data_IF_889662252586
#
_entry.id   IF_889662252586
#
_cell.length_a   1.000
_cell.length_b   1.000
_cell.length_c   1.000
_cell.angle_alpha   90.00
_cell.angle_beta   90.00
_cell.angle_gamma   90.00
#
_symmetry.space_group_name_H-M   'P 1'
#
loop_
_entity.id
_entity.type
_entity.pdbx_description
1 polymer ?
#
# COMPACT_ATOMS: atom_id res chain seq x y z
N UNK A 1 16.19 0.63 -81.50
CA UNK A 1 15.49 -0.43 -80.71
C UNK A 1 15.87 0.10 -79.58
N UNK A 2 15.55 0.73 -78.86
CA UNK A 2 15.36 1.46 -77.55
C UNK A 2 15.06 0.58 -75.70
N UNK A 3 16.10 0.17 -75.31
CA UNK A 3 15.50 -0.77 -74.21
C UNK A 3 15.11 0.70 -73.10
N UNK A 4 14.18 0.22 -72.78
CA UNK A 4 13.86 1.39 -71.65
C UNK A 4 13.53 0.22 -70.14
N UNK A 5 14.46 1.03 -69.26
CA UNK A 5 14.55 0.29 -67.80
C UNK A 5 13.90 0.94 -66.88
N UNK A 6 12.84 0.20 -66.89
CA UNK A 6 12.12 0.36 -65.46
C UNK A 6 12.15 -0.09 -64.13
N UNK A 7 13.07 1.54 -63.47
CA UNK A 7 14.05 0.98 -62.03
C UNK A 7 12.15 1.07 -60.82
N UNK A 8 12.03 0.05 -60.36
CA UNK A 8 11.14 -0.24 -59.59
C UNK A 8 11.67 0.21 -58.08
N UNK A 9 11.29 1.20 -57.55
CA UNK A 9 11.85 1.71 -56.14
C UNK A 9 11.02 1.26 -54.86
N UNK A 10 10.97 0.17 -54.34
CA UNK A 10 10.28 -0.46 -53.50
C UNK A 10 10.66 0.54 -52.42
N UNK A 11 9.49 1.13 -51.58
CA UNK A 11 9.52 1.99 -50.26
C UNK A 11 9.53 1.19 -49.41
N UNK A 12 10.27 0.30 -48.25
CA UNK A 12 10.70 -0.21 -47.06
C UNK A 12 9.48 0.79 -46.28
N UNK A 13 8.17 0.51 -45.71
CA UNK A 13 7.38 0.90 -44.65
C UNK A 13 8.19 -0.21 -43.50
N UNK A 14 9.31 1.13 -42.44
CA UNK A 14 9.46 0.42 -41.53
C UNK A 14 8.60 0.59 -40.06
N UNK A 15 7.93 0.15 -40.17
CA UNK A 15 6.84 0.26 -39.09
C UNK A 15 7.61 0.02 -37.71
N UNK A 16 8.04 1.42 -37.26
CA UNK A 16 8.36 1.56 -36.06
C UNK A 16 6.94 1.24 -34.33
N UNK A 17 7.03 -0.11 -34.26
CA UNK A 17 6.18 -0.12 -33.15
C UNK A 17 6.61 0.20 -31.98
N UNK A 18 6.22 1.60 -31.99
CA UNK A 18 6.43 2.17 -30.42
C UNK A 18 5.37 1.50 -28.86
N UNK A 19 6.65 0.57 -28.60
CA UNK A 19 6.54 0.20 -27.73
C UNK A 19 6.00 1.18 -26.69
N UNK A 20 4.88 0.78 -25.92
CA UNK A 20 4.34 1.88 -25.19
C UNK A 20 4.91 2.08 -23.61
N UNK A 21 5.74 2.62 -23.48
CA UNK A 21 6.12 2.73 -22.55
C UNK A 21 5.75 2.70 -21.11
N UNK A 22 5.66 1.37 -20.77
CA UNK A 22 4.61 1.24 -19.63
C UNK A 22 5.49 2.18 -17.86
N UNK A 23 4.53 2.81 -17.76
CA UNK A 23 5.33 3.86 -16.24
C UNK A 23 6.19 3.59 -15.27
N UNK A 24 7.40 3.57 -15.12
CA UNK A 24 7.79 2.61 -13.91
C UNK A 24 7.70 2.40 -12.58
N UNK A 25 7.35 1.07 -12.13
CA UNK A 25 6.70 0.91 -11.12
C UNK A 25 7.09 0.41 -9.99
N UNK A 26 6.70 1.07 -8.84
CA UNK A 26 7.59 0.60 -7.25
C UNK A 26 6.61 0.22 -6.58
N UNK A 27 6.94 -0.68 -5.02
CA UNK A 27 6.14 -1.57 -4.53
C UNK A 27 6.65 -0.92 -3.15
N UNK A 28 5.17 -0.84 -2.43
CA UNK A 28 5.36 -0.30 -0.99
C UNK A 28 4.39 -1.35 -0.01
N UNK A 29 4.55 -1.71 0.94
CA UNK A 29 3.78 -2.83 2.12
C UNK A 29 3.92 -1.91 3.48
N UNK A 30 2.52 -1.84 3.74
CA UNK A 30 1.80 -1.20 4.78
C UNK A 30 0.53 -1.94 5.72
N UNK A 31 0.83 -2.01 7.10
CA UNK A 31 -0.38 -2.70 7.76
C UNK A 31 -0.43 -0.90 8.56
N UNK A 32 -2.04 -0.88 8.34
CA UNK A 32 -2.75 0.30 9.38
C UNK A 32 -3.87 -0.10 10.32
N UNK A 33 -4.01 -0.92 10.35
CA UNK A 33 -5.17 -1.91 10.95
C UNK A 33 -6.27 -2.35 9.70
N UNK A 34 -7.60 -2.16 10.01
CA UNK A 34 -8.26 -2.76 8.53
C UNK A 34 -7.43 -2.61 7.25
N UNK A 35 -7.81 -3.79 6.26
CA UNK A 35 -6.97 -3.12 5.22
C UNK A 35 -8.03 -2.42 4.09
N UNK A 36 -9.30 -2.63 4.74
CA UNK A 36 -9.79 -1.88 3.69
C UNK A 36 -9.97 -0.69 3.89
N UNK A 37 -9.90 -0.19 5.14
CA UNK A 37 -9.47 1.36 5.20
C UNK A 37 -8.00 1.82 4.96
N UNK A 38 -7.41 1.18 4.72
CA UNK A 38 -5.92 1.34 4.34
C UNK A 38 -5.91 1.63 2.63
N UNK A 39 -6.58 0.23 1.76
CA UNK A 39 -6.56 0.20 0.53
C UNK A 39 -7.34 1.88 0.12
N UNK A 40 -8.43 2.00 0.62
CA UNK A 40 -9.17 3.12 0.46
C UNK A 40 -8.48 4.80 0.71
N UNK A 41 -7.69 4.54 1.93
CA UNK A 41 -6.37 5.65 2.20
C UNK A 41 -5.53 5.96 1.21
N UNK A 42 -4.80 4.37 0.79
CA UNK A 42 -3.55 5.03 -0.46
C UNK A 42 -4.18 4.53 -1.97
N UNK A 43 -4.98 4.14 -2.18
CA UNK A 43 -5.74 4.52 -3.47
C UNK A 43 -6.37 6.19 -3.65
N UNK A 44 -6.52 6.66 -3.01
CA UNK A 44 -7.03 8.15 -3.20
C UNK A 44 -5.66 9.15 -3.12
N UNK A 45 -4.43 8.62 -3.06
CA UNK A 45 -3.10 9.36 -3.03
C UNK A 45 -2.18 9.18 -4.79
N UNK A 46 -2.88 10.51 -5.35
CA UNK A 46 -2.13 10.69 -6.83
C UNK A 46 -0.73 10.29 -7.26
N UNK A 47 -0.64 9.38 -8.09
CA UNK A 47 0.22 8.56 -8.48
C UNK A 47 0.51 6.73 -8.09
N UNK A 48 -0.25 6.70 -6.97
CA UNK A 48 -0.61 5.32 -6.53
C UNK A 48 -1.38 4.89 -8.12
N UNK A 49 -1.51 3.73 -8.40
CA UNK A 49 -1.52 2.59 -9.78
C UNK A 49 -2.66 1.87 -9.26
N UNK A 50 -2.46 1.05 -7.90
CA UNK A 50 -3.24 0.11 -7.42
C UNK A 50 -2.78 -0.43 -6.02
N UNK A 51 -3.94 -0.50 -5.33
CA UNK A 51 -3.74 -1.07 -3.90
C UNK A 51 -4.26 -2.30 -3.91
N UNK A 52 -3.64 -3.40 -2.98
CA UNK A 52 -3.89 -5.03 -3.23
C UNK A 52 -4.05 -4.84 -1.47
N UNK A 53 -5.31 -5.53 -1.00
CA UNK A 53 -4.99 -5.93 0.21
C UNK A 53 -5.00 -7.35 0.55
N UNK A 54 -3.92 -7.53 1.64
CA UNK A 54 -3.89 -8.80 2.07
C UNK A 54 -3.04 -9.11 2.89
N UNK A 55 -2.54 -10.42 3.23
CA UNK A 55 -0.93 -10.65 4.08
C UNK A 55 0.27 -10.64 4.06
N UNK A 56 0.81 -10.15 5.17
CA UNK A 56 2.33 -10.61 5.06
C UNK A 56 2.82 -10.20 6.75
N UNK A 57 4.32 -10.79 6.94
CA UNK A 57 4.87 -10.62 8.29
C UNK A 57 4.73 -11.94 8.70
N UNK A 58 3.68 -12.58 8.79
CA UNK A 58 4.20 -14.11 9.27
C UNK A 58 4.58 -15.20 8.89
N UNK A 59 4.28 -16.52 9.33
CA UNK A 59 4.85 -17.51 8.57
C UNK A 59 4.12 -18.46 8.03
N UNK A 60 2.68 -18.48 8.46
CA UNK A 60 1.69 -19.90 8.03
C UNK A 60 1.89 -19.53 6.38
N UNK A 61 1.63 -20.04 5.36
CA UNK A 61 1.59 -20.23 3.94
C UNK A 61 0.40 -20.30 3.42
N UNK A 62 0.10 -19.20 2.53
CA UNK A 62 -1.21 -19.12 1.81
C UNK A 62 -2.39 -19.45 2.95
N UNK A 63 -2.32 -17.93 3.56
CA UNK A 63 -3.21 -18.00 5.25
C UNK A 63 -4.82 -17.77 4.47
N UNK A 64 -5.84 -18.12 5.10
CA UNK A 64 -7.20 -17.36 5.21
C UNK A 64 -7.21 -15.85 6.21
N UNK A 65 -8.34 -15.47 5.67
CA UNK A 65 -8.91 -14.59 6.63
C UNK A 65 -9.19 -15.22 7.88
N UNK A 66 -9.73 -16.18 7.93
CA UNK A 66 -10.26 -16.71 9.63
C UNK A 66 -9.26 -17.30 10.37
N UNK A 67 -7.90 -17.61 9.41
CA UNK A 67 -7.05 -17.78 10.00
C UNK A 67 -6.27 -16.54 10.33
N UNK A 68 -5.82 -15.48 10.04
CA UNK A 68 -4.99 -14.42 10.42
C UNK A 68 -6.20 -13.84 11.39
N UNK A 69 -7.40 -13.60 11.24
CA UNK A 69 -8.28 -13.33 12.01
C UNK A 69 -8.25 -13.41 13.50
N UNK A 70 -8.32 -14.80 13.49
CA UNK A 70 -8.09 -15.68 14.31
C UNK A 70 -6.81 -15.94 15.59
N UNK A 71 -5.96 -15.17 15.21
CA UNK A 71 -4.50 -14.68 15.61
C UNK A 71 -3.70 -16.04 15.02
N UNK A 72 -2.48 -16.20 15.48
CA UNK A 72 -1.57 -17.38 15.44
C UNK A 72 -0.62 -17.17 13.81
N UNK A 73 -1.25 -16.71 12.72
CA UNK A 73 -0.53 -16.73 11.78
C UNK A 73 1.14 -16.00 11.63
N UNK A 74 0.49 -15.00 12.64
CA UNK A 74 1.85 -13.84 12.70
C UNK A 74 1.82 -12.46 11.46
N UNK A 75 1.06 -13.01 10.62
CA UNK A 75 0.49 -12.00 9.45
C UNK A 75 0.08 -11.01 10.04
N UNK A 76 -0.28 -9.81 9.36
CA UNK A 76 -1.07 -8.82 9.47
C UNK A 76 -1.53 -8.44 8.41
N UNK A 77 -2.89 -7.88 8.71
CA UNK A 77 -3.72 -7.44 7.66
C UNK A 77 -2.80 -6.03 6.74
N UNK A 78 -2.22 -6.20 5.70
CA UNK A 78 -1.76 -4.99 4.89
C UNK A 78 -2.10 -4.93 3.73
N UNK A 79 -1.65 -4.14 3.12
CA UNK A 79 -1.58 -3.54 1.78
C UNK A 79 -0.16 -3.06 1.46
N UNK A 80 -0.29 -3.81 -0.55
CA UNK A 80 0.54 -3.75 -1.23
C UNK A 80 0.42 -2.55 -2.28
N UNK A 81 0.92 -1.56 -1.99
CA UNK A 81 0.40 -0.24 -3.16
C UNK A 81 1.94 -0.55 -3.96
N UNK A 82 0.94 -0.35 -5.33
CA UNK A 82 1.81 0.06 -6.19
C UNK A 82 1.72 1.35 -6.97
N UNK A 83 2.99 1.99 -7.55
CA UNK A 83 2.78 3.26 -7.43
C UNK A 83 3.94 3.76 -8.82
N UNK A 84 3.57 4.77 -9.59
CA UNK A 84 4.53 5.96 -10.04
C UNK A 84 5.19 6.19 -9.51
N UNK A 85 6.85 5.92 -9.21
CA UNK A 85 7.98 6.89 -8.36
C UNK A 85 8.59 7.87 -9.20
N UNK A 86 7.75 8.47 -10.40
CA UNK A 86 7.45 9.80 -10.94
C UNK A 86 6.69 10.46 -10.50
N UNK A 87 5.42 10.04 -9.61
CA UNK A 87 4.67 10.85 -9.73
C UNK A 87 4.29 10.93 -7.75
N UNK A 88 5.03 9.61 -7.29
CA UNK A 88 4.66 9.89 -5.82
C UNK A 88 6.01 9.32 -5.63
N UNK A 89 6.28 10.04 -4.49
CA UNK A 89 7.66 9.00 -3.62
C UNK A 89 7.31 8.28 -2.52
N UNK A 90 8.26 7.25 -2.05
CA UNK A 90 8.28 6.02 -1.01
C UNK A 90 7.72 7.49 0.42
N UNK A 91 8.41 8.42 0.13
CA UNK A 91 8.28 9.31 1.94
C UNK A 91 7.53 9.89 1.81
N UNK A 92 6.60 10.30 0.55
CA UNK A 92 5.28 10.79 0.60
C UNK A 92 4.51 9.70 1.16
N UNK A 93 4.13 8.55 0.44
CA UNK A 93 3.64 7.65 0.85
C UNK A 93 3.74 7.23 2.59
N UNK A 94 5.04 6.98 3.56
CA UNK A 94 5.39 7.20 4.30
C UNK A 94 4.46 8.46 5.50
N UNK A 95 4.63 10.07 4.77
CA UNK A 95 3.29 10.87 5.29
C UNK A 95 2.19 10.17 4.76
N UNK A 96 1.37 9.92 4.25
CA UNK A 96 0.14 9.49 4.13
C UNK A 96 -0.46 8.13 5.27
N UNK A 97 1.02 7.06 5.24
CA UNK A 97 0.83 6.14 6.38
C UNK A 97 0.46 6.79 7.54
N UNK A 98 1.28 7.63 7.85
CA UNK A 98 1.64 8.53 9.53
C UNK A 98 0.29 8.91 9.85
N UNK A 99 -0.01 9.55 8.91
CA UNK A 99 -1.88 10.18 9.24
C UNK A 99 -2.88 9.61 9.29
N UNK A 100 -2.77 8.57 8.75
CA UNK A 100 -3.52 7.30 8.44
C UNK A 100 -3.46 6.09 9.63
N UNK A 101 -2.79 6.35 10.87
CA UNK A 101 -2.85 4.95 12.31
C UNK A 101 -3.09 6.48 13.24
N UNK A 102 -3.09 5.33 14.36
CA UNK A 102 -2.49 5.77 15.60
C UNK A 102 -1.22 5.20 15.76
N UNK A 103 -0.21 6.29 16.10
CA UNK A 103 1.04 5.22 16.21
C UNK A 103 1.39 4.91 17.90
N UNK A 104 0.42 5.19 18.34
CA UNK A 104 0.34 4.99 20.16
C UNK A 104 -0.08 3.37 20.79
N UNK A 105 -1.05 2.90 19.59
CA UNK A 105 -1.48 1.93 19.54
C UNK A 105 -1.21 0.26 19.24
N UNK A 106 -0.30 -0.31 20.86
CA UNK A 106 0.04 -1.80 20.38
C UNK A 106 -0.71 -2.58 20.19
N UNK A 107 -2.17 -2.62 19.96
CA UNK A 107 -3.23 -3.69 20.39
C UNK A 107 -3.34 -4.17 18.98
N UNK A 108 -3.32 -2.86 18.33
CA UNK A 108 -4.46 -3.04 16.75
C UNK A 108 -4.14 -1.71 16.44
N UNK A 109 -5.43 -1.19 15.96
CA UNK A 109 -5.93 0.34 15.75
C UNK A 109 -7.25 0.00 15.58
N UNK A 110 -7.72 1.58 15.84
CA UNK A 110 -8.74 1.81 16.39
C UNK A 110 -9.55 1.03 17.13
N UNK A 111 -11.16 0.53 16.49
CA UNK A 111 -11.92 -0.22 16.97
C UNK A 111 -11.21 -2.25 16.97
N UNK A 112 -10.26 -1.81 15.89
CA UNK A 112 -9.79 -3.53 15.29
C UNK A 112 -8.53 -3.99 16.54
N UNK A 113 -8.80 -4.58 16.91
CA UNK A 113 -7.50 -5.15 18.43
C UNK A 113 -7.31 -6.59 17.85
N UNK A 114 -5.77 -6.78 18.10
CA UNK A 114 -4.74 -8.65 17.74
C UNK A 114 -3.94 -7.89 17.01
N UNK A 115 -2.93 -8.81 16.77
CA UNK A 115 -2.12 -8.91 16.69
C UNK A 115 -1.91 -8.52 15.09
N UNK A 116 -2.69 -8.89 13.98
CA UNK A 116 -2.88 -8.60 12.79
C UNK A 116 -3.69 -7.47 12.01
N UNK A 117 -4.26 -6.29 13.49
CA UNK A 117 -4.09 -5.34 13.34
C UNK A 117 -3.37 -4.25 13.98
N UNK A 118 -1.92 -4.53 14.24
CA UNK A 118 -1.80 -3.67 14.35
C UNK A 118 -0.36 -3.27 13.22
N UNK A 119 -0.26 -1.70 13.56
CA UNK A 119 0.69 -1.21 12.59
C UNK A 119 2.14 -0.99 12.10
N UNK A 120 2.45 -1.81 11.16
CA UNK A 120 3.84 -1.91 10.29
C UNK A 120 3.86 -1.30 8.94
N UNK A 121 5.19 -1.26 9.00
CA UNK A 121 5.71 -1.06 7.79
C UNK A 121 6.56 -1.69 7.33
N UNK A 122 6.77 -2.55 5.74
CA UNK A 122 7.54 -3.69 5.34
C UNK A 122 8.09 -3.38 4.29
N UNK A 123 9.35 -2.39 4.32
CA UNK A 123 10.75 -2.20 3.44
C UNK A 123 11.22 -3.33 2.36
N UNK A 124 10.91 -3.07 1.30
CA UNK A 124 11.44 -4.52 0.43
C UNK A 124 12.79 -4.18 -0.06
N UNK A 125 13.68 -2.70 0.33
CA UNK A 125 14.99 -2.71 0.42
C UNK A 125 15.57 -2.01 1.32
N UNK A 126 17.01 -1.52 1.46
CA UNK A 126 17.69 -0.83 2.35
C UNK A 126 17.60 0.66 2.27
N UNK A 127 17.28 0.97 0.91
CA UNK A 127 16.60 2.49 0.72
C UNK A 127 15.36 2.94 1.88
N UNK A 128 14.41 2.52 1.05
CA UNK A 128 13.11 1.94 1.54
C UNK A 128 13.08 1.86 3.09
N UNK A 129 13.91 1.18 3.92
CA UNK A 129 14.15 0.99 5.30
C UNK A 129 14.69 2.09 5.91
N UNK A 130 16.00 2.65 5.44
CA UNK A 130 16.74 3.96 5.87
C UNK A 130 15.38 5.26 5.95
N UNK A 131 14.52 4.91 5.21
CA UNK A 131 13.52 6.20 4.89
C UNK A 131 12.32 6.14 6.02
N UNK A 132 11.75 4.94 5.68
CA UNK A 132 10.61 4.18 7.04
C UNK A 132 11.63 4.84 8.78
N UNK A 133 12.95 4.46 9.22
CA UNK A 133 13.57 4.55 10.51
C UNK A 133 13.16 5.85 10.33
N UNK A 134 14.23 7.06 9.34
CA UNK A 134 14.15 8.14 9.83
C UNK A 134 12.72 8.82 9.59
N UNK A 135 12.09 8.40 9.11
CA UNK A 135 10.54 8.85 9.16
C UNK A 135 9.70 8.67 10.46
N UNK A 136 10.24 7.63 11.27
CA UNK A 136 9.75 6.92 12.58
C UNK A 136 10.45 8.11 13.69
N UNK A 137 11.57 8.42 13.87
CA UNK A 137 12.41 8.66 14.52
C UNK A 137 11.67 10.47 14.46
N UNK A 138 11.28 11.02 12.93
CA UNK A 138 10.48 12.48 12.45
C UNK A 138 9.49 12.54 13.47
N UNK A 139 8.69 11.51 13.82
CA UNK A 139 7.37 11.19 13.91
C UNK A 139 7.35 11.44 15.45
N UNK A 140 8.08 10.72 16.22
CA UNK A 140 8.69 10.43 17.36
C UNK A 140 9.14 11.74 17.89
N UNK A 141 10.07 12.85 17.40
CA UNK A 141 10.76 14.03 17.50
C UNK A 141 9.40 14.85 17.46
N UNK A 142 8.58 14.90 16.70
CA UNK A 142 7.94 15.43 16.33
C UNK A 142 6.56 15.89 17.56
N UNK A 143 5.84 14.39 17.94
CA UNK A 143 5.02 14.29 19.14
C UNK A 143 5.42 13.58 20.18
N UNK A 144 7.13 13.99 20.50
CA UNK A 144 7.74 14.06 21.83
C UNK A 144 7.18 12.68 22.60
N UNK A 145 7.09 11.73 21.85
CA UNK A 145 6.83 10.18 22.73
C UNK A 145 7.03 9.15 21.75
N UNK A 146 7.74 7.56 22.31
CA UNK A 146 7.66 7.08 21.67
C UNK A 146 6.58 6.27 20.67
N UNK A 147 6.81 5.51 19.47
CA UNK A 147 5.68 4.97 18.68
C UNK A 147 5.12 3.54 18.94
N UNK A 148 4.16 2.72 19.04
CA UNK A 148 3.80 1.50 18.67
C UNK A 148 4.44 0.93 18.14
N UNK A 149 4.43 1.20 16.31
CA UNK A 149 4.39 0.93 15.23
C UNK A 149 5.75 0.49 15.25
N UNK A 150 5.71 -0.57 13.70
CA UNK A 150 6.99 -1.50 14.47
C UNK A 150 7.49 -1.45 12.34
N UNK A 151 8.59 -1.46 12.12
CA UNK A 151 9.63 -1.59 11.15
C UNK A 151 9.84 -3.28 11.25
N UNK A 152 9.58 -3.68 9.74
CA UNK A 152 9.49 -5.26 10.38
C UNK A 152 9.75 -5.66 8.56
N UNK A 153 11.13 -6.17 8.70
CA UNK A 153 11.55 -7.02 7.39
C UNK A 153 10.40 -7.89 6.35
N UNK A 154 10.11 -7.75 5.37
CA UNK A 154 9.62 -8.15 3.83
C UNK A 154 9.47 -9.15 4.40
N UNK A 155 8.26 -10.07 4.26
CA UNK A 155 8.31 -11.80 3.94
C UNK A 155 7.10 -11.80 3.12
N UNK A 156 6.51 -13.26 2.43
CA UNK A 156 5.49 -13.31 1.14
C UNK A 156 4.99 -12.32 1.78
N UNK A 157 3.84 -11.64 0.63
CA UNK A 157 2.93 -10.93 0.68
C UNK A 157 1.65 -12.16 -0.40
N UNK A 158 0.56 -12.47 0.43
CA UNK A 158 -0.48 -13.07 0.33
C UNK A 158 -1.95 -12.38 0.05
N UNK A 159 -2.34 -12.33 -1.30
CA UNK A 159 -3.69 -11.72 -1.91
C UNK A 159 -4.81 -12.05 -1.03
N UNK A 160 -5.27 -11.29 -0.14
CA UNK A 160 -6.73 -11.42 0.33
C UNK A 160 -7.60 -12.03 -0.44
N UNK A 161 -8.87 -12.74 -0.13
CA UNK A 161 -9.82 -12.60 -0.84
C UNK A 161 -11.00 -11.89 -1.43
N UNK A 162 -10.80 -11.94 -2.61
CA UNK A 162 -11.51 -11.29 -3.59
C UNK A 162 -12.46 -10.34 -3.13
N UNK A 163 -13.33 -10.86 -2.47
CA UNK A 163 -14.57 -9.84 -1.73
C UNK A 163 -13.59 -9.31 -0.60
N UNK A 164 -12.78 -8.91 -0.27
CA UNK A 164 -11.76 -7.66 0.08
C UNK A 164 -11.29 -6.62 -0.49
N UNK A 165 -10.94 -7.01 -1.41
CA UNK A 165 -10.79 -6.51 -2.94
C UNK A 165 -11.75 -4.91 -3.22
N UNK A 166 -10.88 -3.41 -3.11
CA UNK A 166 -11.97 -2.60 -3.36
C UNK A 166 -13.27 -2.37 -2.40
N UNK A 167 -13.07 -2.72 -0.78
CA UNK A 167 -14.45 -2.84 0.10
C UNK A 167 -15.08 -1.76 -0.31
N UNK A 168 -14.09 -0.64 -0.01
CA UNK A 168 -15.02 0.73 -0.08
C UNK A 168 -15.71 0.91 -1.34
N UNK A 169 -15.23 1.04 -2.25
CA UNK A 169 -16.05 0.73 -3.43
C UNK A 169 -17.01 0.22 -3.44
N UNK A 170 -16.86 -1.14 -3.54
CA UNK A 170 -17.87 -2.29 -3.95
C UNK A 170 -19.08 -2.52 -2.78
N UNK A 171 -18.96 -1.84 -1.43
CA UNK A 171 -19.71 -1.99 -0.29
C UNK A 171 -20.20 -0.85 0.41
N UNK A 172 -20.12 0.85 -0.05
CA UNK A 172 -19.47 2.06 0.46
C UNK A 172 -20.80 2.01 1.72
N UNK A 173 -21.81 1.54 1.61
CA UNK A 173 -22.56 2.19 2.89
C UNK A 173 -21.90 1.33 4.17
N UNK A 174 -22.08 -0.46 4.22
CA UNK A 174 -20.90 -0.99 4.93
C UNK A 174 -19.93 -0.27 5.88
N UNK A 175 -18.80 0.04 4.25
CA UNK A 175 -17.72 0.85 4.80
C UNK A 175 -17.30 1.77 6.06
N UNK A 176 -18.54 2.82 5.40
CA UNK A 176 -18.74 4.02 5.86
C UNK A 176 -19.38 3.53 7.25
N UNK A 177 -20.67 2.88 7.66
CA UNK A 177 -20.58 2.63 8.64
C UNK A 177 -19.96 1.99 9.86
N UNK A 178 -18.75 1.10 9.57
CA UNK A 178 -18.26 0.41 10.16
C UNK A 178 -16.69 1.43 10.53
N UNK A 179 -16.07 2.35 8.96
CA UNK A 179 -15.51 3.49 9.65
C UNK A 179 -15.54 4.54 10.52
N UNK A 180 -17.23 5.21 10.23
CA UNK A 180 -17.59 5.88 11.44
C UNK A 180 -17.69 5.29 12.74
N UNK A 181 -18.16 4.33 12.57
CA UNK A 181 -18.48 3.31 14.02
C UNK A 181 -17.19 2.84 15.12
N UNK A 182 -16.39 2.90 13.68
CA UNK A 182 -14.48 2.54 14.55
C UNK A 182 -14.04 4.20 15.45
N UNK A 183 -14.63 4.91 14.83
CA UNK A 183 -14.39 6.23 15.58
C UNK A 183 -12.72 6.69 15.18
N UNK A 184 -12.59 6.02 13.98
CA UNK A 184 -11.17 6.00 13.30
C UNK A 184 -10.63 7.46 12.78
N UNK A 185 -12.06 8.73 11.79
CA UNK A 185 -11.68 10.00 12.01
C UNK A 185 -11.13 10.62 13.09
N UNK A 186 -11.88 10.37 13.82
CA UNK A 186 -12.17 11.31 15.38
C UNK A 186 -10.70 10.88 16.01
N UNK A 187 -10.25 9.78 16.38
CA UNK A 187 -8.84 9.46 16.53
C UNK A 187 -7.37 10.32 15.78
N UNK A 188 -7.81 10.49 14.58
CA UNK A 188 -6.43 10.46 13.90
C UNK A 188 -6.76 12.15 14.21
N UNK A 189 -7.72 12.71 13.58
CA UNK A 189 -8.19 14.06 14.32
C UNK A 189 -7.24 14.79 15.85
N UNK A 190 -7.54 13.89 16.98
CA UNK A 190 -6.94 14.24 17.76
C UNK A 190 -5.38 14.03 18.21
N UNK A 191 -4.88 13.02 17.27
CA UNK A 191 -3.24 12.64 17.05
C UNK A 191 -2.62 13.61 16.31
N UNK A 192 -2.88 14.10 15.04
CA UNK A 192 -2.94 14.57 14.12
C UNK A 192 -2.59 16.27 13.95
N UNK A 193 -4.12 16.48 14.44
CA UNK A 193 -4.34 18.20 14.45
C UNK A 193 -5.28 18.40 13.12
N UNK A 194 -5.69 17.43 12.49
CA UNK A 194 -5.73 17.78 11.34
C UNK A 194 -7.64 17.09 10.97
#
# INVERSE_FOLDING_TARGET
MRLLLTIALTALLSAFAQAKDTPPRAEAYFAMGCFWCAEHDMEAVPGVIEVVSGYTGGTTRNPTYEQVSADGTGHYEAVRVIYDPAKVNYAQLLDVFWKNIDPFDPAGQFCDKGASYRAAIFPVNAAQRKLAEASKARIEKRLGRTVAMRIIAKRSFYKAEEYHQDYAVKNPLRYNFYRRGCGRDARLKQVWGS
#
